data_IF_376647755592
#
_entry.id   IF_376647755592
#
_cell.length_a   1.000
_cell.length_b   1.000
_cell.length_c   1.000
_cell.angle_alpha   90.00
_cell.angle_beta   90.00
_cell.angle_gamma   90.00
#
_symmetry.space_group_name_H-M   'P 1'
#
loop_
_entity.id
_entity.type
_entity.pdbx_description
1 polymer ?
#
# COMPACT_ATOMS: atom_id res chain seq x y z
N UNK A 1 37.72 -47.20 22.32
CA UNK A 1 37.89 -45.91 23.08
C UNK A 1 37.76 -44.98 22.12
N UNK A 2 36.89 -43.60 22.29
CA UNK A 2 36.05 -42.89 21.63
C UNK A 2 36.78 -42.00 20.65
N UNK A 3 36.30 -41.59 19.38
CA UNK A 3 36.24 -41.16 18.47
C UNK A 3 35.64 -39.78 18.92
N UNK A 4 36.19 -38.91 19.57
CA UNK A 4 35.58 -37.00 19.60
C UNK A 4 35.97 -36.71 18.75
N UNK A 5 34.80 -36.72 17.66
CA UNK A 5 34.24 -35.64 16.40
C UNK A 5 34.26 -34.46 17.17
N UNK A 6 35.57 -33.53 17.17
CA UNK A 6 35.94 -31.93 17.51
C UNK A 6 34.97 -31.21 16.16
N UNK A 7 33.51 -31.18 16.13
CA UNK A 7 32.54 -30.73 15.35
C UNK A 7 32.98 -28.94 15.67
N UNK A 8 33.27 -28.22 14.73
CA UNK A 8 34.00 -26.81 15.22
C UNK A 8 32.60 -26.19 14.95
N UNK A 9 31.92 -25.55 16.05
CA UNK A 9 30.63 -24.93 15.91
C UNK A 9 30.78 -23.36 15.80
N UNK A 10 31.86 -23.34 14.94
CA UNK A 10 31.86 -21.69 14.17
C UNK A 10 30.76 -21.68 12.88
N UNK A 11 30.89 -22.91 12.17
CA UNK A 11 29.87 -22.35 11.06
C UNK A 11 28.48 -22.45 11.02
N UNK A 12 27.99 -23.57 12.41
CA UNK A 12 26.54 -22.95 12.94
C UNK A 12 26.09 -21.69 13.22
N UNK A 13 27.15 -21.15 13.79
CA UNK A 13 27.38 -19.51 14.69
C UNK A 13 26.74 -18.46 13.55
N UNK A 14 27.40 -18.83 12.39
CA UNK A 14 27.72 -17.84 11.20
C UNK A 14 26.37 -18.10 9.96
N UNK A 15 25.77 -19.32 10.36
CA UNK A 15 24.61 -19.64 9.63
C UNK A 15 23.20 -18.84 10.24
N UNK A 16 23.73 -19.03 11.69
CA UNK A 16 22.74 -18.48 12.72
C UNK A 16 22.53 -16.90 12.39
N UNK A 17 23.72 -16.18 12.48
CA UNK A 17 24.06 -15.07 12.27
C UNK A 17 23.29 -14.26 11.14
N UNK A 18 23.46 -15.34 9.74
CA UNK A 18 23.19 -14.82 8.46
C UNK A 18 21.67 -14.93 8.17
N UNK A 19 20.79 -16.14 9.09
CA UNK A 19 19.37 -16.53 9.00
C UNK A 19 18.83 -15.32 9.90
N UNK A 20 19.31 -14.43 11.07
CA UNK A 20 19.31 -13.54 11.95
C UNK A 20 19.06 -12.16 11.01
N UNK A 21 20.25 -11.94 10.45
CA UNK A 21 20.98 -10.61 9.17
C UNK A 21 19.55 -10.68 8.65
N UNK A 22 19.04 -12.02 7.50
CA UNK A 22 18.41 -12.16 6.85
C UNK A 22 16.65 -11.66 7.00
N UNK A 23 16.83 -12.43 7.95
CA UNK A 23 14.97 -12.45 8.53
C UNK A 23 14.39 -10.84 9.37
N UNK A 24 16.00 -10.45 9.72
CA UNK A 24 15.67 -8.73 10.29
C UNK A 24 15.56 -7.61 9.27
N UNK A 25 16.06 -8.32 8.47
CA UNK A 25 16.17 -7.22 7.54
C UNK A 25 14.74 -7.25 6.19
N UNK A 26 14.38 -8.67 6.03
CA UNK A 26 12.55 -8.46 5.65
C UNK A 26 11.84 -8.38 6.30
N UNK A 27 11.36 -8.38 7.80
CA UNK A 27 10.64 -8.21 8.75
C UNK A 27 10.77 -6.42 8.88
N UNK A 28 11.46 -5.45 8.90
CA UNK A 28 11.59 -4.69 8.55
C UNK A 28 11.12 -4.10 6.94
N UNK A 29 11.01 -4.57 5.96
CA UNK A 29 10.61 -4.09 4.61
C UNK A 29 9.07 -4.89 4.42
N UNK A 30 8.67 -5.32 5.51
CA UNK A 30 7.05 -5.43 4.96
C UNK A 30 6.44 -4.67 6.41
N UNK A 31 6.56 -3.46 6.84
CA UNK A 31 6.18 -2.99 7.97
C UNK A 31 5.60 -1.20 7.32
N UNK A 32 6.39 -0.79 6.61
CA UNK A 32 6.35 0.31 5.74
C UNK A 32 5.29 0.25 5.26
N UNK A 33 4.75 -1.05 4.50
CA UNK A 33 3.81 -1.01 3.11
C UNK A 33 2.48 -1.49 3.91
N UNK A 34 2.57 -1.53 5.04
CA UNK A 34 1.49 -1.83 6.24
C UNK A 34 0.15 -0.81 6.10
N UNK A 35 0.94 0.12 6.14
CA UNK A 35 -0.25 1.87 6.55
C UNK A 35 -0.65 1.93 5.63
N UNK A 36 -0.10 2.44 4.10
CA UNK A 36 -0.87 2.64 3.07
C UNK A 36 -1.53 1.55 2.60
N UNK A 37 -1.35 0.42 3.10
CA UNK A 37 -2.19 -1.13 2.16
C UNK A 37 -3.93 -1.13 2.83
N UNK A 38 -3.67 -0.38 4.49
CA UNK A 38 -4.53 -0.69 5.18
C UNK A 38 -5.52 0.38 5.09
N UNK A 39 -5.60 1.28 4.69
CA UNK A 39 -5.84 2.48 4.71
C UNK A 39 -6.53 2.75 3.31
N UNK A 40 -6.47 2.05 1.94
CA UNK A 40 -6.49 1.47 0.64
C UNK A 40 -7.79 0.55 1.02
N UNK A 41 -7.56 -0.42 1.89
CA UNK A 41 -8.30 -1.59 2.30
C UNK A 41 -10.11 -0.98 3.14
N UNK A 42 -9.32 -0.11 4.18
CA UNK A 42 -10.57 1.02 4.62
C UNK A 42 -11.42 1.71 3.71
N UNK A 43 -10.93 2.29 2.76
CA UNK A 43 -11.54 2.78 1.86
C UNK A 43 -12.20 1.70 0.91
N UNK A 44 -11.62 0.87 0.17
CA UNK A 44 -12.36 -0.07 -0.51
C UNK A 44 -13.35 -0.71 0.61
N UNK A 45 -13.77 -1.07 1.68
CA UNK A 45 -14.38 -1.47 2.35
C UNK A 45 -15.54 -0.54 2.51
N UNK A 46 -15.57 0.82 2.75
CA UNK A 46 -16.55 1.93 2.68
C UNK A 46 -17.15 2.55 1.72
N UNK A 47 -16.81 2.24 0.18
CA UNK A 47 -16.82 2.07 -1.34
C UNK A 47 -18.32 1.11 -1.58
N UNK A 48 -17.15 -0.26 -1.15
CA UNK A 48 -18.32 -1.07 -1.44
C UNK A 48 -19.49 -1.04 -0.18
N UNK A 49 -19.80 -0.58 0.84
CA UNK A 49 -20.72 -0.88 2.21
C UNK A 49 -21.60 0.17 1.01
N UNK A 50 -20.92 1.77 0.55
CA UNK A 50 -21.95 2.55 -0.15
C UNK A 50 -23.00 1.95 -1.13
N UNK A 51 -21.86 1.63 -2.08
CA UNK A 51 -22.62 0.51 -3.16
C UNK A 51 -23.71 -0.38 -2.99
N UNK A 52 -23.51 -0.87 -1.76
CA UNK A 52 -24.51 -2.25 -1.33
C UNK A 52 -25.78 -1.83 -0.45
N UNK A 53 -25.70 -0.71 0.61
CA UNK A 53 -26.38 0.04 1.40
C UNK A 53 -27.24 1.13 1.24
N UNK A 54 -27.10 1.66 0.00
CA UNK A 54 -27.73 2.94 -0.59
C UNK A 54 -28.50 2.82 -0.70
N UNK A 55 -29.81 3.44 -0.41
CA UNK A 55 -31.15 3.47 -1.07
C UNK A 55 -31.33 3.51 -2.49
N UNK A 56 -30.58 3.90 -3.25
CA UNK A 56 -30.24 3.55 -4.69
C UNK A 56 -29.16 3.52 -5.19
N UNK A 57 -29.13 2.61 -6.25
CA UNK A 57 -27.89 2.68 -7.49
C UNK A 57 -26.97 3.46 -7.62
N UNK A 58 -25.92 4.22 -6.35
CA UNK A 58 -24.83 5.19 -6.61
C UNK A 58 -24.23 5.04 -8.12
N UNK A 59 -24.02 6.01 -8.61
CA UNK A 59 -23.15 6.17 -10.02
C UNK A 59 -21.98 6.29 -9.33
N UNK A 60 -20.89 5.37 -9.89
CA UNK A 60 -19.70 4.98 -9.78
C UNK A 60 -18.77 5.69 -10.07
N UNK A 61 -18.62 6.78 -11.02
CA UNK A 61 -18.25 7.48 -11.89
C UNK A 61 -17.76 8.72 -11.03
N UNK A 62 -19.07 9.29 -10.68
CA UNK A 62 -19.30 10.27 -9.60
C UNK A 62 -18.90 10.06 -8.31
N UNK A 63 -18.76 8.69 -7.81
CA UNK A 63 -18.32 8.63 -6.62
C UNK A 63 -16.95 8.62 -6.41
N UNK A 64 -16.03 8.07 -7.17
CA UNK A 64 -14.53 7.76 -7.55
C UNK A 64 -14.65 9.40 -7.84
N UNK A 65 -14.53 10.10 -8.79
CA UNK A 65 -14.36 12.02 -8.84
C UNK A 65 -14.54 12.17 -7.71
N UNK A 66 -15.83 12.43 -6.64
CA UNK A 66 -15.93 13.12 -5.28
C UNK A 66 -14.32 12.37 -4.70
N UNK A 67 -14.24 11.50 -4.40
CA UNK A 67 -13.55 10.78 -3.83
C UNK A 67 -12.08 11.51 -4.25
N UNK A 68 -11.79 11.33 -5.40
CA UNK A 68 -10.47 12.39 -5.85
C UNK A 68 -10.67 13.90 -5.55
N UNK A 69 -11.73 14.54 -6.09
CA UNK A 69 -11.79 15.88 -5.71
C UNK A 69 -11.59 16.29 -3.87
N UNK A 70 -11.93 15.46 -3.26
CA UNK A 70 -12.16 15.22 -1.54
C UNK A 70 -10.80 15.32 -1.01
N UNK A 71 -9.76 14.30 -2.03
CA UNK A 71 -8.25 14.16 -1.64
C UNK A 71 -7.73 15.10 -1.69
N UNK A 72 -7.78 15.78 -3.09
CA UNK A 72 -7.06 16.93 -3.91
C UNK A 72 -7.72 18.94 -2.33
N UNK A 73 -8.86 18.20 -2.33
CA UNK A 73 -9.25 20.05 -1.35
C UNK A 73 -8.87 19.50 -0.31
N UNK A 74 -8.49 18.53 0.41
CA UNK A 74 -7.19 18.28 1.51
C UNK A 74 -5.54 18.88 1.45
N UNK A 75 -5.23 18.88 0.53
CA UNK A 75 -3.66 19.37 -0.31
C UNK A 75 -3.63 20.93 -0.01
N UNK A 76 -4.93 21.41 -1.15
CA UNK A 76 -5.28 22.74 -1.28
C UNK A 76 -6.32 22.81 -1.87
N UNK A 77 -7.14 24.20 -1.07
CA UNK A 77 -8.65 24.18 -1.70
C UNK A 77 -8.65 24.33 -3.65
N UNK A 78 -7.54 25.05 -3.96
CA UNK A 78 -7.51 25.03 -5.64
C UNK A 78 -7.05 24.31 -6.11
N UNK A 79 -6.49 23.09 -5.61
CA UNK A 79 -6.09 22.16 -6.47
C UNK A 79 -6.91 20.70 -6.93
N UNK A 80 -7.00 20.77 -8.62
CA UNK A 80 -8.62 20.31 -9.12
C UNK A 80 -7.88 18.89 -10.56
N UNK A 81 -8.41 18.00 -10.02
CA UNK A 81 -8.10 16.77 -11.17
C UNK A 81 -8.44 16.83 -12.84
N UNK A 82 -7.77 17.14 -13.46
CA UNK A 82 -7.91 17.54 -14.86
C UNK A 82 -7.91 16.38 -16.22
N UNK A 83 -8.84 15.70 -16.19
CA UNK A 83 -8.82 14.58 -17.24
C UNK A 83 -8.21 14.68 -18.71
N UNK A 84 -7.30 14.12 -19.34
CA UNK A 84 -6.79 13.92 -20.36
C UNK A 84 -7.46 14.60 -21.15
N UNK A 85 -8.60 14.06 -21.66
CA UNK A 85 -9.75 14.46 -22.62
C UNK A 85 -9.57 16.21 -22.22
N UNK A 86 -9.85 16.85 -21.08
CA UNK A 86 -10.00 18.10 -21.11
C UNK A 86 -8.57 18.98 -21.39
N UNK A 87 -7.84 18.35 -20.67
CA UNK A 87 -6.14 18.73 -21.14
C UNK A 87 -6.08 18.89 -22.54
N UNK A 88 -5.88 18.27 -23.61
CA UNK A 88 -6.13 18.17 -24.94
C UNK A 88 -7.15 19.46 -25.74
N UNK A 89 -8.55 19.77 -24.88
CA UNK A 89 -8.79 20.79 -25.73
C UNK A 89 -8.38 22.28 -25.31
N UNK A 90 -7.66 22.22 -24.33
CA UNK A 90 -6.89 23.77 -23.71
C UNK A 90 -5.76 24.05 -24.11
N UNK A 91 -5.03 22.58 -24.96
CA UNK A 91 -3.55 22.84 -26.00
C UNK A 91 -3.73 22.86 -27.62
N UNK A 92 -5.13 22.71 -27.81
CA UNK A 92 -5.86 22.84 -28.66
C UNK A 92 -6.57 24.45 -29.32
N UNK A 93 -6.69 25.40 -28.09
CA UNK A 93 -7.09 26.57 -28.29
C UNK A 93 -6.30 27.66 -28.19
#
# INVERSE_FOLDING_TARGET
MAFFRRTSLGPLAVAMALALLLGFGLARGLQATDDMRSQLDLFSQVLYLVQNNYVEAPDNEKLIKGAIDGMLKTLDPHTVYVPMQRAQQMDEE
#
